data_IF_322874298043
#
_entry.id   IF_322874298043
#
_cell.length_a   1.000
_cell.length_b   1.000
_cell.length_c   1.000
_cell.angle_alpha   90.00
_cell.angle_beta   90.00
_cell.angle_gamma   90.00
#
_symmetry.space_group_name_H-M   'P 1'
#
loop_
_entity.id
_entity.type
_entity.pdbx_description
1 polymer ?
#
# COMPACT_ATOMS: atom_id res chain seq x y z
N UNK A 1 19.64 -14.15 21.99
CA UNK A 1 19.34 -13.74 21.52
C UNK A 1 18.53 -13.91 21.03
N UNK A 2 18.20 -13.47 20.80
CA UNK A 2 17.21 -12.88 20.69
C UNK A 2 17.14 -12.71 19.60
N UNK A 3 16.57 -12.65 19.91
CA UNK A 3 15.84 -12.31 18.81
C UNK A 3 15.52 -11.10 18.77
N UNK A 4 15.52 -11.42 18.19
CA UNK A 4 15.37 -10.57 17.31
C UNK A 4 14.42 -10.12 16.89
N UNK A 5 13.79 -10.49 17.18
CA UNK A 5 12.98 -9.71 16.65
C UNK A 5 12.25 -9.40 16.87
N UNK A 6 12.56 -9.88 16.66
CA UNK A 6 12.06 -9.10 16.35
C UNK A 6 11.89 -7.78 16.65
N UNK A 7 12.14 -7.11 16.05
CA UNK A 7 11.98 -5.67 16.42
C UNK A 7 10.44 -5.54 15.59
N UNK A 8 9.25 -5.55 16.46
CA UNK A 8 8.13 -5.37 16.08
C UNK A 8 7.33 -4.09 16.05
N UNK A 9 8.51 -3.20 15.75
CA UNK A 9 8.00 -1.43 15.48
C UNK A 9 8.54 -1.46 13.85
N UNK A 10 9.08 -2.51 13.09
CA UNK A 10 9.24 -2.45 11.74
C UNK A 10 8.17 -3.08 11.08
N UNK A 11 6.73 -2.72 10.70
CA UNK A 11 6.40 -3.33 9.57
C UNK A 11 6.85 -3.07 8.20
N UNK A 12 6.06 -4.06 7.54
CA UNK A 12 6.68 -3.73 6.10
C UNK A 12 5.58 -3.27 5.34
N UNK A 13 4.27 -3.07 5.69
CA UNK A 13 3.23 -1.96 5.45
C UNK A 13 2.02 -2.16 6.59
N UNK A 14 1.59 -1.01 6.25
CA UNK A 14 0.50 -0.48 7.21
C UNK A 14 -0.20 0.23 6.93
N UNK A 15 -1.30 0.10 6.42
CA UNK A 15 -2.31 0.49 5.07
C UNK A 15 -3.05 1.82 6.01
N UNK A 16 -2.85 2.02 7.51
CA UNK A 16 -3.25 2.63 8.42
C UNK A 16 -2.37 3.64 8.58
N UNK A 17 -1.36 4.08 8.58
CA UNK A 17 -0.39 4.57 8.40
C UNK A 17 0.47 5.26 7.31
N UNK A 18 0.00 7.26 7.82
CA UNK A 18 0.38 7.77 6.57
C UNK A 18 2.13 7.51 6.17
N UNK A 19 3.50 7.04 7.00
CA UNK A 19 4.33 6.37 6.33
C UNK A 19 4.60 5.16 5.24
N UNK A 20 3.24 4.95 4.71
CA UNK A 20 3.11 3.82 3.94
C UNK A 20 2.26 3.46 2.93
N UNK A 21 1.52 5.30 3.40
CA UNK A 21 0.53 4.73 2.72
C UNK A 21 0.01 6.60 2.71
N UNK A 22 -0.06 7.28 1.55
CA UNK A 22 -0.32 8.85 1.82
C UNK A 22 -1.21 9.37 1.15
N UNK A 23 -2.68 10.12 0.56
CA UNK A 23 -3.33 10.02 2.03
C UNK A 23 -3.76 8.21 2.44
N UNK A 24 -4.16 8.11 3.57
CA UNK A 24 -5.15 7.20 3.95
C UNK A 24 -6.22 7.52 4.06
N UNK A 25 -6.92 6.05 4.14
CA UNK A 25 -8.94 6.11 3.52
C UNK A 25 -8.95 6.29 2.28
N UNK A 26 -10.38 6.60 2.24
CA UNK A 26 -11.36 7.24 0.94
C UNK A 26 -10.18 8.39 0.38
N UNK A 27 -9.79 8.07 -1.12
CA UNK A 27 -9.26 9.25 -1.92
C UNK A 27 -10.33 9.54 -3.05
N UNK A 28 -10.24 10.73 -3.43
CA UNK A 28 -10.64 11.26 -4.84
C UNK A 28 -10.45 10.88 -6.14
N UNK A 29 -11.08 10.25 -6.99
CA UNK A 29 -10.54 10.31 -7.92
C UNK A 29 -9.64 11.30 -8.79
N UNK A 30 -8.24 10.99 -9.36
CA UNK A 30 -7.29 11.97 -9.80
C UNK A 30 -6.34 12.08 -8.77
N UNK A 31 -6.66 11.70 -7.53
CA UNK A 31 -5.69 11.56 -6.38
C UNK A 31 -4.28 10.96 -6.41
N UNK A 32 -3.32 11.25 -6.05
CA UNK A 32 -2.46 10.52 -6.39
C UNK A 32 -2.05 10.26 -4.81
N UNK A 33 -2.03 8.57 -4.77
CA UNK A 33 -1.38 7.69 -3.48
C UNK A 33 -0.07 7.44 -3.42
N UNK A 34 0.17 7.66 -2.79
CA UNK A 34 1.84 7.27 -2.79
C UNK A 34 1.59 6.06 -1.58
N UNK A 35 2.42 4.79 -1.93
CA UNK A 35 2.72 3.49 -1.50
C UNK A 35 4.06 3.21 -1.31
N UNK A 36 4.20 3.12 0.18
CA UNK A 36 5.91 2.92 0.37
C UNK A 36 5.93 1.53 1.10
N UNK A 37 6.92 0.45 1.28
CA UNK A 37 7.05 -0.52 1.68
C UNK A 37 8.50 -0.70 2.43
N UNK A 38 8.85 -1.50 3.56
CA UNK A 38 9.99 -1.47 4.16
C UNK A 38 10.36 -2.50 4.35
N UNK A 39 11.26 -3.07 3.43
CA UNK A 39 11.39 -4.70 3.15
C UNK A 39 13.19 -4.64 3.91
N UNK A 40 13.33 -5.97 4.56
CA UNK A 40 14.21 -6.22 5.07
C UNK A 40 15.42 -6.43 3.92
N UNK A 41 16.92 -5.78 3.49
CA UNK A 41 17.87 -5.96 3.00
C UNK A 41 18.23 -7.44 2.95
N UNK A 42 18.10 -8.38 3.42
CA UNK A 42 18.64 -9.40 3.56
C UNK A 42 17.63 -10.53 2.76
N UNK A 43 16.41 -9.50 2.00
CA UNK A 43 15.39 -10.61 0.71
C UNK A 43 16.27 -10.56 -0.18
N UNK A 44 17.28 -9.21 -0.22
CA UNK A 44 17.56 -9.18 -1.90
C UNK A 44 16.59 -8.61 -2.81
N UNK A 45 15.72 -7.57 -2.81
CA UNK A 45 15.03 -6.99 -3.69
C UNK A 45 15.21 -7.14 -4.60
N UNK A 46 14.94 -7.19 -6.02
CA UNK A 46 15.37 -7.08 -7.24
C UNK A 46 14.61 -5.91 -7.93
N UNK A 47 13.12 -6.46 -7.47
CA UNK A 47 12.46 -5.81 -7.87
C UNK A 47 10.78 -5.62 -7.20
N UNK A 48 10.38 -4.68 -7.20
CA UNK A 48 8.83 -4.58 -6.48
C UNK A 48 7.95 -3.96 -7.44
N UNK A 49 6.56 -4.54 -6.72
CA UNK A 49 5.55 -3.83 -7.79
C UNK A 49 4.58 -3.66 -7.19
N UNK A 50 3.50 -2.92 -7.11
CA UNK A 50 2.16 -2.40 -6.77
C UNK A 50 1.19 -3.45 -7.63
N UNK A 51 0.37 -4.22 -6.90
CA UNK A 51 -0.61 -5.36 -7.21
C UNK A 51 -1.64 -4.23 -7.16
N UNK A 52 -2.42 -3.97 -8.62
CA UNK A 52 -3.99 -3.89 -8.24
C UNK A 52 -4.89 -3.90 -9.50
N UNK A 53 -5.92 -4.29 -8.69
CA UNK A 53 -7.85 -5.04 -9.18
C UNK A 53 -8.54 -4.12 -9.12
N UNK A 54 -8.84 -3.22 -10.07
CA UNK A 54 -10.30 -2.56 -9.73
C UNK A 54 -11.41 -4.07 -9.74
N UNK A 55 -11.89 -3.41 -9.08
CA UNK A 55 -13.39 -4.42 -8.45
C UNK A 55 -14.38 -4.49 -9.67
N UNK A 56 -13.82 -5.86 -9.96
CA UNK A 56 -14.54 -6.38 -11.38
C UNK A 56 -13.51 -5.79 -12.65
N UNK A 57 -12.56 -5.82 -12.26
CA UNK A 57 -11.54 -5.37 -13.16
C UNK A 57 -10.18 -6.50 -13.06
N UNK A 58 -9.16 -6.08 -14.20
CA UNK A 58 -8.35 -6.91 -14.50
C UNK A 58 -6.98 -6.71 -13.54
N UNK A 59 -6.00 -7.34 -12.70
CA UNK A 59 -5.20 -7.24 -12.27
C UNK A 59 -4.23 -6.44 -13.20
N UNK A 60 -3.32 -5.66 -12.43
CA UNK A 60 -2.44 -5.37 -12.96
C UNK A 60 -0.94 -4.83 -12.26
N UNK A 61 -0.10 -4.96 -12.73
CA UNK A 61 1.12 -4.20 -11.91
C UNK A 61 2.01 -3.10 -12.14
N UNK A 62 2.00 -2.22 -11.58
CA UNK A 62 3.20 -0.97 -11.20
C UNK A 62 4.36 -1.34 -10.40
N UNK A 63 5.31 -0.50 -11.10
CA UNK A 63 6.67 -1.00 -11.09
C UNK A 63 6.84 0.32 -9.46
N UNK A 64 7.65 -0.36 -8.33
CA UNK A 64 8.17 0.59 -7.32
C UNK A 64 9.69 0.97 -7.33
N UNK A 65 9.87 1.83 -7.33
CA UNK A 65 11.35 2.04 -6.75
C UNK A 65 12.01 2.31 -5.76
N UNK A 66 13.34 1.55 -5.65
CA UNK A 66 13.68 1.62 -4.79
C UNK A 66 13.95 3.48 -4.11
N UNK A 67 13.99 3.46 -2.91
CA UNK A 67 13.44 4.87 -2.08
C UNK A 67 14.65 5.00 -1.12
N UNK A 68 15.56 4.04 -1.01
CA UNK A 68 16.65 4.69 0.12
C UNK A 68 16.82 3.35 1.14
N UNK A 69 17.85 3.57 1.81
CA UNK A 69 18.18 2.50 2.41
C UNK A 69 17.77 3.31 4.01
N UNK A 70 16.71 2.32 5.13
CA UNK A 70 16.77 3.12 6.24
C UNK A 70 17.35 3.10 7.46
N UNK A 71 17.90 1.66 7.36
CA UNK A 71 19.42 1.50 8.21
C UNK A 71 20.13 0.82 7.44
N UNK A 72 20.66 -0.26 8.38
CA UNK A 72 21.51 -1.29 7.89
C UNK A 72 20.67 -2.39 7.32
N UNK A 73 19.62 -2.79 8.25
CA UNK A 73 18.50 -3.96 8.10
C UNK A 73 17.84 -3.81 6.98
N UNK A 74 16.81 -2.59 6.59
CA UNK A 74 15.78 -2.39 6.00
C UNK A 74 16.44 -0.97 4.83
N UNK A 75 15.27 -1.71 3.87
CA UNK A 75 14.96 -0.47 2.74
C UNK A 75 14.01 -0.04 2.94
N UNK A 76 13.67 1.28 1.91
CA UNK A 76 12.13 1.72 1.38
C UNK A 76 12.17 1.75 -0.22
N UNK A 77 10.82 1.33 -0.58
CA UNK A 77 10.36 1.16 -2.20
C UNK A 77 9.19 1.93 -2.02
N UNK A 78 9.23 2.54 -3.40
CA UNK A 78 7.59 3.41 -3.11
C UNK A 78 7.31 3.28 -4.20
N UNK A 79 5.94 4.04 -4.39
CA UNK A 79 5.46 4.28 -6.23
C UNK A 79 4.05 5.14 -5.69
N UNK A 80 3.69 5.39 -6.69
CA UNK A 80 2.87 6.42 -7.17
C UNK A 80 1.19 5.62 -7.73
N UNK A 81 0.24 6.03 -7.07
CA UNK A 81 -0.90 5.40 -7.90
C UNK A 81 -2.13 6.55 -7.78
N UNK A 82 -2.31 6.88 -9.25
CA UNK A 82 -3.46 8.02 -9.60
C UNK A 82 -4.68 6.91 -9.84
N UNK A 83 -5.74 6.67 -8.95
CA UNK A 83 -6.95 6.02 -9.36
C UNK A 83 -7.38 6.61 -10.20
N UNK A 84 -8.03 6.90 -11.75
CA UNK A 84 -8.80 7.87 -12.21
C UNK A 84 -10.14 7.64 -12.39
N UNK A 85 -10.65 6.42 -11.77
CA UNK A 85 -12.28 6.30 -11.60
C UNK A 85 -12.65 5.94 -10.64
N UNK A 86 -14.06 6.18 -9.72
CA UNK A 86 -14.28 6.02 -8.44
C UNK A 86 -14.83 4.78 -8.54
N UNK A 87 -14.58 3.96 -7.19
CA UNK A 87 -14.95 2.59 -6.97
C UNK A 87 -13.67 2.14 -6.45
N UNK A 88 -14.21 0.44 -6.37
CA UNK A 88 -12.93 -0.21 -5.12
C UNK A 88 -11.60 -0.91 -5.55
N UNK A 89 -10.89 -0.53 -5.10
CA UNK A 89 -9.15 -1.09 -5.35
C UNK A 89 -8.75 -2.10 -4.66
N UNK A 90 -8.42 -3.16 -5.20
CA UNK A 90 -8.08 -4.53 -4.16
C UNK A 90 -6.17 -3.70 -4.72
N UNK A 91 -5.66 -3.75 -3.43
CA UNK A 91 -4.53 -3.86 -4.14
C UNK A 91 -3.31 -4.68 -3.04
N UNK A 92 -2.47 -5.38 -3.31
CA UNK A 92 -1.32 -5.72 -2.80
C UNK A 92 0.19 -5.37 -3.28
N UNK A 93 1.44 -6.18 -3.00
CA UNK A 93 2.91 -6.22 -3.57
C UNK A 93 2.90 -7.29 -3.72
N UNK A 94 4.08 -7.45 -4.90
CA UNK A 94 4.53 -8.42 -5.25
C UNK A 94 6.18 -8.28 -5.38
N UNK A 95 6.96 -8.87 -4.84
CA UNK A 95 7.98 -8.90 -5.15
C UNK A 95 9.30 -10.22 -5.78
N UNK A 96 10.36 -9.61 -6.34
CA UNK A 96 10.87 -10.30 -7.13
C UNK A 96 12.34 -10.29 -6.25
N UNK A 97 12.80 -11.41 -5.42
CA UNK A 97 13.38 -11.45 -4.30
C UNK A 97 15.01 -12.44 -4.69
N UNK A 98 16.19 -12.10 -4.30
CA UNK A 98 17.24 -13.56 -4.52
C UNK A 98 16.73 -14.88 -3.84
N UNK A 99 15.57 -14.84 -3.23
CA UNK A 99 14.66 -16.23 -2.38
C UNK A 99 13.78 -16.32 -3.22
N UNK A 100 13.44 -15.71 -4.87
CA UNK A 100 12.31 -16.12 -5.43
C UNK A 100 11.36 -15.32 -5.20
N UNK A 101 10.13 -15.08 -5.99
CA UNK A 101 8.93 -14.40 -6.29
C UNK A 101 8.35 -14.34 -4.58
N UNK A 102 7.93 -12.99 -4.12
CA UNK A 102 7.55 -13.14 -2.84
C UNK A 102 6.49 -12.18 -2.99
N UNK A 103 5.07 -12.04 -2.02
CA UNK A 103 3.99 -11.14 -2.07
C UNK A 103 4.07 -10.89 -0.49
N UNK A 104 3.23 -9.26 -0.61
CA UNK A 104 3.45 -8.47 0.96
C UNK A 104 1.58 -8.91 1.01
N UNK A 105 1.31 -9.86 1.69
CA UNK A 105 -0.03 -10.11 2.23
C UNK A 105 -1.25 -9.50 3.18
N UNK A 106 -2.04 -8.78 3.13
CA UNK A 106 -2.78 -8.46 4.65
C UNK A 106 -2.83 -9.06 5.66
N UNK A 107 -2.71 -8.68 7.10
CA UNK A 107 -3.39 -9.26 8.17
C UNK A 107 -4.45 -8.59 8.75
N UNK A 108 -5.34 -9.32 9.47
CA UNK A 108 -6.63 -8.42 10.07
C UNK A 108 -6.52 -7.39 10.71
N UNK A 109 -5.14 -6.58 11.53
CA UNK A 109 -4.88 -5.43 11.75
C UNK A 109 -4.13 -4.88 10.39
N UNK A 110 -4.51 -4.78 9.05
CA UNK A 110 -3.98 -3.99 7.97
C UNK A 110 -2.61 -4.24 7.86
N UNK A 111 -2.14 -4.44 8.61
CA UNK A 111 -0.28 -4.95 8.36
C UNK A 111 -0.08 -6.08 7.20
N UNK A 112 1.15 -5.87 6.65
CA UNK A 112 1.52 -6.74 5.81
C UNK A 112 2.30 -8.09 6.43
N UNK A 113 2.47 -9.33 6.17
CA UNK A 113 2.86 -10.34 6.09
C UNK A 113 3.53 -10.98 4.68
N UNK A 114 4.81 -11.27 4.76
CA UNK A 114 5.85 -11.48 3.83
C UNK A 114 5.47 -13.19 3.72
N UNK A 115 4.91 -13.34 2.60
CA UNK A 115 4.48 -14.69 2.29
C UNK A 115 4.90 -15.00 0.43
N UNK A 116 5.25 -16.49 0.48
CA UNK A 116 5.53 -17.48 -0.57
C UNK A 116 4.50 -17.35 -2.13
N UNK A 117 2.85 -16.69 -1.44
CA UNK A 117 2.08 -17.16 -2.45
C UNK A 117 1.00 -15.93 -2.18
N UNK A 118 0.30 -15.57 -3.14
CA UNK A 118 -0.38 -14.06 -2.89
C UNK A 118 -1.74 -14.57 -1.98
N UNK A 119 -2.18 -13.69 -1.32
CA UNK A 119 -3.04 -13.67 -0.47
C UNK A 119 -3.67 -12.68 -0.33
N UNK A 120 -4.35 -12.27 0.91
CA UNK A 120 -5.43 -10.94 1.29
C UNK A 120 -5.02 -9.98 0.81
N UNK A 121 -5.99 -9.04 -0.16
CA UNK A 121 -5.23 -7.74 -0.28
C UNK A 121 -5.60 -6.76 0.30
N UNK A 122 -5.59 -5.47 0.29
CA UNK A 122 -5.89 -4.40 0.94
C UNK A 122 -7.19 -3.44 -0.26
N UNK A 123 -7.69 -2.48 0.74
CA UNK A 123 -8.97 -2.03 -0.24
C UNK A 123 -8.25 -0.61 -0.78
N UNK A 124 -8.91 0.24 -1.54
CA UNK A 124 -9.00 1.36 -1.49
C UNK A 124 -9.95 2.12 -2.26
N UNK A 125 -10.98 2.52 -1.37
CA UNK A 125 -12.03 3.22 -1.65
C UNK A 125 -11.48 4.65 -2.78
N UNK A 126 -12.16 4.67 -3.61
CA UNK A 126 -12.09 5.81 -4.92
C UNK A 126 -13.25 6.35 -5.05
N UNK A 127 -13.58 8.03 -4.47
CA UNK A 127 -14.83 8.79 -4.50
C UNK A 127 -14.85 9.40 -5.52
N UNK A 128 -15.72 10.13 -6.70
CA UNK A 128 -15.70 10.22 -7.56
C UNK A 128 -15.34 11.99 -7.44
N UNK A 129 -14.97 12.28 -8.15
CA UNK A 129 -14.19 13.37 -8.44
C UNK A 129 -15.16 14.97 -8.56
N UNK A 130 -15.14 15.64 -7.59
CA UNK A 130 -16.21 17.18 -7.52
C UNK A 130 -17.35 16.62 -6.44
N UNK A 131 -17.83 14.98 -6.14
CA UNK A 131 -18.29 14.63 -5.09
C UNK A 131 -17.91 15.74 -3.84
N UNK A 132 -19.33 15.94 -3.44
CA UNK A 132 -19.07 16.98 -2.66
C UNK A 132 -20.33 16.85 -1.45
N UNK A 133 -20.33 17.39 0.17
CA UNK A 133 -21.34 17.50 0.55
C UNK A 133 -21.52 18.99 0.40
N UNK A 134 -23.16 18.70 0.06
CA UNK A 134 -23.46 20.70 -0.42
C UNK A 134 -23.19 21.60 0.60
N UNK A 135 -22.90 22.76 0.54
CA UNK A 135 -22.61 24.02 1.20
C UNK A 135 -23.73 24.51 2.32
N UNK A 136 -24.92 24.58 2.30
CA UNK A 136 -26.11 24.09 3.52
C UNK A 136 -26.03 23.17 4.15
N UNK A 137 -25.53 21.57 3.63
CA UNK A 137 -25.59 20.27 4.20
C UNK A 137 -24.14 20.41 5.34
N UNK A 138 -22.96 20.67 4.81
CA UNK A 138 -21.92 20.96 4.96
C UNK A 138 -21.85 21.99 6.08
N UNK A 139 -22.36 23.28 6.16
CA UNK A 139 -22.19 24.02 7.14
C UNK A 139 -23.49 23.39 8.21
N UNK A 140 -23.49 22.92 8.31
CA UNK A 140 -24.36 22.12 9.56
C UNK A 140 -25.28 22.61 9.88
N UNK A 141 -24.75 22.71 9.31
CA UNK A 141 -25.15 22.98 9.27
C UNK A 141 -25.50 23.77 10.13
N UNK A 142 -26.14 23.59 9.44
CA UNK A 142 -26.72 23.96 9.88
C UNK A 142 -26.97 24.24 10.14
N UNK A 143 -27.45 24.46 10.51
CA UNK A 143 -27.66 23.99 10.78
C UNK A 143 -27.71 23.85 11.33
#
# INVERSE_FOLDING_TARGET
MTQPEVSPIHQLFDSRNAEYRHPFGAVEEGCTVLFRILLPRWLGCRGAYLIRCPDGGDEALDGMFWAGQMDDSYEWWDCRYTPEKAGLVWYGFQLETGQGRRYLVRQPDATAALSASPGPLWQLTCYEQGFRTPDWLAGGVMY
#
